data_IF_150524715012
#
_entry.id   IF_150524715012
#
_cell.length_a   1.000
_cell.length_b   1.000
_cell.length_c   1.000
_cell.angle_alpha   90.00
_cell.angle_beta   90.00
_cell.angle_gamma   90.00
#
_symmetry.space_group_name_H-M   'P 1'
#
loop_
_entity.id
_entity.type
_entity.pdbx_description
1 polymer ?
#
# COMPACT_ATOMS: atom_id res chain seq x y z
N UNK A 1 -31.32 -16.98 26.33
CA UNK A 1 -30.01 -17.28 26.36
C UNK A 1 -29.20 -15.99 26.84
N UNK A 2 -29.24 -15.44 28.02
CA UNK A 2 -28.67 -14.34 28.48
C UNK A 2 -26.70 -14.13 27.78
N UNK A 3 -26.28 -12.23 27.66
CA UNK A 3 -25.68 -12.48 27.48
C UNK A 3 -24.58 -12.87 28.83
N UNK A 4 -23.11 -13.37 28.55
CA UNK A 4 -22.36 -13.89 29.86
C UNK A 4 -22.05 -12.75 30.34
N UNK A 5 -21.74 -12.97 31.58
CA UNK A 5 -21.19 -11.91 32.50
C UNK A 5 -19.66 -12.14 32.04
N UNK A 6 -18.99 -10.60 32.14
CA UNK A 6 -17.50 -10.35 32.17
C UNK A 6 -17.24 -9.72 30.61
N UNK A 7 -18.08 -8.42 30.38
CA UNK A 7 -17.93 -7.80 29.05
C UNK A 7 -16.53 -7.34 29.28
N UNK A 8 -15.59 -8.02 28.91
CA UNK A 8 -13.77 -6.98 28.29
C UNK A 8 -14.11 -7.89 27.06
N UNK A 9 -13.94 -6.79 26.15
CA UNK A 9 -13.77 -6.97 24.24
C UNK A 9 -12.59 -7.53 24.44
N UNK A 10 -12.30 -8.93 24.09
CA UNK A 10 -10.52 -8.79 23.66
C UNK A 10 -10.41 -8.05 22.91
N UNK A 11 -9.43 -7.34 23.12
CA UNK A 11 -8.69 -6.15 22.41
C UNK A 11 -7.69 -7.16 21.51
N UNK A 12 -8.80 -7.51 20.19
CA UNK A 12 -8.09 -7.96 18.97
C UNK A 12 -7.55 -6.64 18.45
N UNK A 13 -6.09 -6.78 18.36
CA UNK A 13 -5.47 -5.84 17.47
C UNK A 13 -6.71 -5.44 15.75
N UNK A 14 -6.57 -4.25 15.90
CA UNK A 14 -7.20 -3.46 14.81
C UNK A 14 -6.06 -3.75 13.68
N UNK A 15 -6.19 -4.05 12.27
CA UNK A 15 -5.84 -4.26 11.40
C UNK A 15 -6.42 -3.78 10.10
N UNK A 16 -5.40 -3.25 9.01
CA UNK A 16 -5.23 -2.63 7.82
C UNK A 16 -5.59 -3.50 6.51
N UNK A 17 -6.91 -3.29 5.87
CA UNK A 17 -6.73 -3.94 4.47
C UNK A 17 -7.04 -2.63 3.31
N UNK A 18 -6.00 -2.72 2.68
CA UNK A 18 -6.46 -1.85 1.77
C UNK A 18 -6.81 -2.24 0.28
N UNK A 19 -8.12 -2.21 -0.10
CA UNK A 19 -8.83 -2.90 -0.82
C UNK A 19 -8.43 -2.11 -2.75
N UNK A 20 -7.64 -2.70 -3.44
CA UNK A 20 -7.31 -1.95 -4.87
C UNK A 20 -8.19 -3.03 -6.06
N UNK A 21 -8.64 -2.07 -6.50
CA UNK A 21 -9.57 -2.73 -8.06
C UNK A 21 -8.02 -2.92 -9.24
N UNK A 22 -7.60 -3.71 -9.50
CA UNK A 22 -6.85 -4.74 -10.54
C UNK A 22 -7.47 -5.04 -12.20
N UNK A 23 -6.83 -4.94 -12.95
CA UNK A 23 -7.38 -4.92 -14.54
C UNK A 23 -7.17 -6.65 -14.71
N UNK A 24 -5.74 -6.84 -14.27
CA UNK A 24 -5.23 -8.22 -14.25
C UNK A 24 -4.69 -8.31 -13.01
N UNK A 25 -5.15 -10.05 -12.30
CA UNK A 25 -4.73 -9.89 -11.35
C UNK A 25 -3.22 -10.76 -11.23
N UNK A 26 -2.89 -11.54 -12.52
CA UNK A 26 -1.77 -12.18 -12.25
C UNK A 26 -0.58 -11.18 -12.45
N UNK A 27 -0.68 -10.60 -13.39
CA UNK A 27 0.01 -8.93 -13.24
C UNK A 27 0.30 -8.74 -12.34
N UNK A 28 -0.89 -8.09 -11.18
CA UNK A 28 -0.10 -7.35 -10.24
C UNK A 28 0.42 -8.15 -9.24
N UNK A 29 0.14 -9.62 -9.27
CA UNK A 29 0.73 -10.40 -8.29
C UNK A 29 2.55 -10.37 -8.74
N UNK A 30 2.45 -10.64 -10.04
CA UNK A 30 4.17 -10.88 -10.67
C UNK A 30 4.52 -9.12 -10.03
N UNK A 31 3.77 -8.24 -10.47
CA UNK A 31 4.93 -7.01 -9.89
C UNK A 31 4.87 -7.01 -8.83
N UNK A 32 4.31 -6.81 -7.59
CA UNK A 32 3.98 -6.72 -6.28
C UNK A 32 5.30 -8.26 -5.57
N UNK A 33 5.32 -9.28 -6.42
CA UNK A 33 6.65 -10.24 -5.93
C UNK A 33 7.70 -9.51 -6.29
N UNK A 34 7.77 -9.32 -7.05
CA UNK A 34 9.25 -8.66 -8.09
C UNK A 34 9.79 -7.50 -7.06
N UNK A 35 9.20 -6.48 -6.30
CA UNK A 35 9.34 -5.49 -5.26
C UNK A 35 9.36 -6.23 -3.82
N UNK A 36 9.31 -7.33 -3.92
CA UNK A 36 9.30 -8.22 -2.64
C UNK A 36 8.39 -8.58 -1.57
N UNK A 37 7.30 -8.70 -1.86
CA UNK A 37 5.81 -8.79 -1.06
C UNK A 37 5.18 -10.14 -1.22
N UNK A 38 4.81 -10.37 -0.38
CA UNK A 38 4.32 -11.90 -0.30
C UNK A 38 2.77 -11.96 -0.23
N UNK A 39 2.38 -13.08 -0.50
CA UNK A 39 0.69 -12.94 -0.79
C UNK A 39 0.63 -14.54 0.55
N UNK A 40 -0.63 -14.30 1.35
CA UNK A 40 -1.57 -15.56 1.58
C UNK A 40 -2.36 -16.24 0.69
N UNK A 41 -1.74 -17.39 0.67
CA UNK A 41 -2.51 -18.44 -0.21
C UNK A 41 -4.04 -19.21 0.07
N UNK A 42 -3.97 -18.85 1.21
CA UNK A 42 -5.13 -19.08 2.04
C UNK A 42 -6.44 -17.90 1.29
N UNK A 43 -6.25 -16.69 1.31
CA UNK A 43 -6.70 -15.50 0.19
C UNK A 43 -6.39 -15.36 -0.77
N UNK A 44 -6.92 -16.44 -1.64
CA UNK A 44 -5.89 -16.39 -3.04
C UNK A 44 -6.79 -17.07 -3.89
N UNK A 45 -7.36 -16.39 -4.97
CA UNK A 45 -8.33 -17.11 -5.64
C UNK A 45 -7.96 -16.71 -6.78
N UNK A 46 -9.15 -16.78 -8.43
CA UNK A 46 -8.78 -15.99 -9.42
C UNK A 46 -9.63 -14.33 -8.97
N UNK A 47 -10.37 -14.01 -8.12
CA UNK A 47 -10.85 -13.00 -8.45
C UNK A 47 -9.85 -12.07 -7.32
N UNK A 48 -9.29 -12.34 -6.52
CA UNK A 48 -8.51 -11.86 -5.00
C UNK A 48 -7.63 -12.45 -4.89
N UNK A 49 -6.59 -11.80 -4.44
CA UNK A 49 -5.15 -12.01 -3.44
C UNK A 49 -4.89 -10.80 -2.35
N UNK A 50 -4.38 -11.55 -0.94
CA UNK A 50 -3.78 -10.78 -0.26
C UNK A 50 -2.45 -10.68 -0.27
N UNK A 51 -2.08 -9.46 -0.41
CA UNK A 51 -0.73 -8.91 -0.31
C UNK A 51 0.01 -8.44 1.31
N UNK A 52 0.75 -9.22 1.83
CA UNK A 52 0.88 -8.77 2.95
C UNK A 52 2.07 -8.05 3.54
N UNK A 53 2.04 -7.25 3.57
CA UNK A 53 2.92 -5.82 3.89
C UNK A 53 3.17 -5.85 5.47
N UNK A 54 2.92 -6.00 6.10
CA UNK A 54 2.99 -6.05 7.47
C UNK A 54 2.54 -6.86 8.10
N UNK A 55 2.68 -7.09 9.62
CA UNK A 55 1.91 -7.75 10.61
C UNK A 55 0.69 -7.89 10.52
N UNK A 56 0.39 -6.70 10.70
CA UNK A 56 -1.33 -6.17 10.63
C UNK A 56 -2.19 -5.04 9.31
N UNK A 57 -0.62 -5.10 8.74
CA UNK A 57 -1.10 -4.74 7.29
C UNK A 57 -0.96 -5.19 6.21
N UNK A 58 -2.62 -5.10 5.22
CA UNK A 58 -2.85 -5.91 4.14
C UNK A 58 -3.13 -5.17 3.20
N UNK A 59 -2.54 -5.59 1.93
CA UNK A 59 -3.49 -5.06 0.80
C UNK A 59 -4.20 -6.37 0.03
N UNK A 60 -5.41 -6.04 -0.59
CA UNK A 60 -6.48 -7.04 -1.07
C UNK A 60 -6.12 -6.53 -2.63
N UNK A 61 -5.66 -6.80 -3.52
CA UNK A 61 -5.79 -7.09 -5.13
C UNK A 61 -7.16 -8.11 -5.43
N UNK A 62 -7.73 -7.06 -6.45
CA UNK A 62 -9.70 -7.83 -6.32
C UNK A 62 -9.37 -7.55 -7.91
N UNK A 63 -9.60 -8.19 -8.67
CA UNK A 63 -9.84 -8.20 -9.89
C UNK A 63 -11.39 -7.10 -10.00
N UNK A 64 -11.22 -6.47 -11.35
CA UNK A 64 -11.86 -5.10 -10.92
C UNK A 64 -13.47 -5.63 -10.99
N UNK A 65 -13.81 -6.67 -11.89
CA UNK A 65 -15.66 -7.11 -11.66
C UNK A 65 -15.96 -7.62 -10.28
N UNK A 66 -14.98 -8.26 -9.24
CA UNK A 66 -15.10 -8.50 -8.43
C UNK A 66 -15.40 -7.55 -7.33
N UNK A 67 -14.15 -6.50 -7.41
CA UNK A 67 -13.85 -5.63 -6.53
C UNK A 67 -15.25 -4.18 -6.91
N UNK A 68 -16.49 -4.54 -7.88
CA UNK A 68 -17.28 -3.84 -8.43
C UNK A 68 -18.63 -4.45 -6.97
N UNK A 69 -18.63 -5.66 -6.78
CA UNK A 69 -19.37 -6.26 -6.07
C UNK A 69 -19.39 -5.38 -4.23
N UNK A 70 -18.55 -4.78 -4.22
CA UNK A 70 -18.29 -4.11 -2.69
C UNK A 70 -18.65 -2.87 -2.97
N UNK A 71 -18.81 -2.03 -3.58
CA UNK A 71 -19.64 -0.61 -4.03
C UNK A 71 -20.84 -0.55 -5.18
N UNK A 72 -21.31 0.12 -5.00
CA UNK A 72 -22.55 1.22 -5.88
C UNK A 72 -21.69 2.25 -6.83
N UNK A 73 -20.49 2.97 -6.28
CA UNK A 73 -20.19 3.79 -6.93
C UNK A 73 -19.50 3.55 -8.53
N UNK A 74 -18.93 4.45 -9.41
CA UNK A 74 -17.72 3.83 -10.44
C UNK A 74 -16.63 3.90 -9.50
N UNK A 75 -15.91 2.67 -10.16
CA UNK A 75 -14.40 2.69 -9.43
C UNK A 75 -13.68 3.67 -10.47
N UNK A 76 -13.14 4.40 -9.78
CA UNK A 76 -11.78 5.76 -9.78
C UNK A 76 -11.02 4.40 -11.08
N UNK A 77 -11.14 5.62 -12.40
CA UNK A 77 -10.00 5.70 -13.31
C UNK A 77 -8.45 6.43 -12.42
N UNK A 78 -7.74 5.17 -12.28
CA UNK A 78 -6.71 5.88 -11.83
C UNK A 78 -5.40 6.07 -12.42
N UNK A 79 -5.70 6.45 -14.26
CA UNK A 79 -4.89 7.34 -14.84
C UNK A 79 -5.46 8.42 -15.41
N UNK A 80 -6.72 9.11 -14.63
CA UNK A 80 -7.31 10.22 -15.06
C UNK A 80 -8.10 10.79 -13.15
N UNK A 81 -7.56 9.97 -12.67
CA UNK A 81 -7.64 10.58 -11.51
C UNK A 81 -7.52 9.59 -10.12
N UNK A 82 -7.13 10.43 -8.68
CA UNK A 82 -6.31 9.25 -7.87
C UNK A 82 -7.60 9.54 -6.62
N UNK A 83 -8.19 8.36 -5.92
CA UNK A 83 -8.85 8.26 -4.67
C UNK A 83 -8.04 7.91 -3.76
N UNK A 84 -7.13 7.15 -4.04
CA UNK A 84 -6.23 7.11 -2.56
C UNK A 84 -5.19 6.81 -2.62
N UNK A 85 -3.78 7.15 -1.85
CA UNK A 85 -2.15 7.43 -1.94
C UNK A 85 -1.71 6.29 -0.32
N UNK A 86 -1.54 5.30 -1.22
CA UNK A 86 -0.44 4.29 -0.18
C UNK A 86 0.82 4.55 0.18
N UNK A 87 1.19 4.85 1.64
CA UNK A 87 1.87 5.07 1.68
C UNK A 87 2.08 4.56 3.37
N UNK A 88 4.02 3.42 2.90
CA UNK A 88 4.57 2.63 3.12
C UNK A 88 5.58 3.26 4.05
N UNK A 89 6.25 3.44 5.22
CA UNK A 89 7.41 3.73 5.63
C UNK A 89 8.52 2.44 5.63
N UNK A 90 9.66 3.09 5.56
CA UNK A 90 10.66 2.36 4.65
C UNK A 90 12.11 2.94 5.91
N UNK A 91 13.10 1.61 6.44
CA UNK A 91 14.04 1.77 7.82
C UNK A 91 15.31 2.61 7.19
N UNK A 92 15.43 3.27 6.04
CA UNK A 92 16.06 4.21 5.77
C UNK A 92 16.10 5.03 3.97
N UNK A 93 16.73 6.03 4.29
CA UNK A 93 16.65 6.72 2.79
C UNK A 93 17.43 5.21 1.81
N UNK A 94 18.54 4.60 1.66
CA UNK A 94 18.67 3.27 0.87
C UNK A 94 17.45 2.67 0.32
N UNK A 95 16.77 1.67 1.54
CA UNK A 95 15.36 1.07 1.42
C UNK A 95 14.38 1.70 0.78
N UNK A 96 14.06 2.83 0.75
CA UNK A 96 13.48 4.05 0.08
C UNK A 96 14.01 3.72 -0.90
N UNK A 97 14.71 4.15 -1.80
CA UNK A 97 15.32 3.91 -3.42
C UNK A 97 15.39 2.64 -3.42
N UNK A 98 15.98 1.72 -2.90
CA UNK A 98 16.32 0.41 -3.39
C UNK A 98 14.22 -0.56 -3.87
N UNK A 99 13.63 -0.16 -3.11
CA UNK A 99 12.34 -0.47 -3.18
C UNK A 99 11.46 0.26 -4.86
N UNK A 100 12.21 1.65 -4.27
CA UNK A 100 11.44 2.40 -6.02
C UNK A 100 12.15 2.16 -7.37
N UNK A 101 13.49 1.21 -6.88
CA UNK A 101 14.07 1.37 -8.11
C UNK A 101 13.72 -0.04 -8.57
N UNK A 102 13.49 -1.00 -8.00
CA UNK A 102 12.38 -2.24 -8.38
C UNK A 102 11.38 -2.03 -8.85
N UNK A 103 10.49 -1.24 -7.97
CA UNK A 103 9.37 -1.48 -9.01
C UNK A 103 9.38 -0.58 -10.12
N UNK A 104 9.70 0.59 -10.28
CA UNK A 104 10.39 1.04 -11.47
C UNK A 104 10.87 0.14 -13.01
N UNK A 105 11.70 -0.66 -12.60
CA UNK A 105 12.27 -2.17 -13.33
C UNK A 105 11.68 -2.95 -13.28
N UNK A 106 10.56 -3.09 -12.46
CA UNK A 106 9.13 -4.05 -12.90
C UNK A 106 8.11 -3.69 -13.67
N UNK A 107 8.46 -1.90 -14.38
CA UNK A 107 7.47 -1.23 -14.90
C UNK A 107 6.59 -0.58 -14.29
N UNK A 108 6.76 0.10 -13.24
CA UNK A 108 6.25 1.00 -12.37
C UNK A 108 6.25 2.55 -13.30
N UNK A 109 5.58 3.02 -13.25
CA UNK A 109 5.72 5.04 -13.63
C UNK A 109 6.07 5.93 -12.20
N UNK A 110 6.95 6.48 -12.53
CA UNK A 110 7.49 7.87 -11.34
C UNK A 110 5.74 8.54 -11.19
N UNK A 111 5.53 8.65 -9.84
CA UNK A 111 4.06 9.34 -9.56
C UNK A 111 4.65 10.98 -9.37
N UNK A 112 5.62 11.32 -8.58
CA UNK A 112 5.91 12.57 -8.24
C UNK A 112 7.57 12.76 -8.24
N UNK A 113 7.83 13.54 -7.92
CA UNK A 113 9.22 14.01 -7.83
C UNK A 113 9.73 13.77 -6.27
N UNK A 114 11.04 13.51 -5.99
CA UNK A 114 11.49 12.56 -4.97
C UNK A 114 11.46 14.23 -3.67
N UNK A 115 10.83 13.77 -2.52
CA UNK A 115 10.41 14.53 -1.57
C UNK A 115 11.66 14.75 -0.54
N UNK A 116 12.71 15.89 -0.56
CA UNK A 116 13.43 16.02 0.62
C UNK A 116 13.49 16.56 1.45
N UNK A 117 13.14 16.69 3.04
CA UNK A 117 12.81 17.77 4.06
C UNK A 117 14.28 17.50 4.88
N UNK A 118 14.91 16.84 4.30
CA UNK A 118 16.04 16.30 5.71
C UNK A 118 15.34 15.39 6.33
N UNK A 119 14.63 15.56 7.30
CA UNK A 119 14.07 14.49 7.87
C UNK A 119 13.00 14.10 7.52
N UNK A 120 12.82 13.96 6.14
CA UNK A 120 11.44 13.19 5.69
C UNK A 120 12.23 12.88 4.40
N UNK A 121 12.09 11.74 3.79
CA UNK A 121 12.75 11.22 2.62
C UNK A 121 11.65 10.33 1.67
N UNK A 122 11.48 10.80 0.63
CA UNK A 122 10.04 10.20 -0.03
C UNK A 122 10.36 9.56 -1.48
N UNK A 123 9.78 8.62 -1.97
CA UNK A 123 9.67 8.54 -3.31
C UNK A 123 8.57 7.78 -3.75
N UNK A 124 7.62 7.61 -4.96
CA UNK A 124 6.65 7.29 -5.44
C UNK A 124 6.68 6.78 -6.57
N UNK A 125 5.50 5.86 -6.77
CA UNK A 125 5.61 5.66 -7.83
C UNK A 125 4.12 4.89 -8.38
N UNK A 126 3.38 5.06 -9.53
CA UNK A 126 2.16 4.39 -10.06
C UNK A 126 2.73 2.57 -10.32
N UNK A 127 1.80 1.95 -9.70
CA UNK A 127 1.62 0.06 -9.78
C UNK A 127 1.23 0.55 -11.53
N UNK A 128 1.09 -0.98 -11.83
CA UNK A 128 0.64 -1.76 -13.24
C UNK A 128 -0.80 -0.86 -13.58
N UNK A 129 -1.76 -0.71 -12.80
CA UNK A 129 -3.49 -0.18 -12.48
C UNK A 129 -3.12 1.52 -12.13
N UNK A 130 -2.00 1.85 -12.02
CA UNK A 130 -2.08 3.22 -11.93
C UNK A 130 -2.44 3.75 -10.62
N UNK A 131 -2.59 2.69 -9.58
CA UNK A 131 -2.77 2.77 -7.90
C UNK A 131 -1.10 3.78 -7.29
N UNK A 132 -1.23 4.96 -6.91
CA UNK A 132 -0.23 5.49 -6.42
C UNK A 132 0.13 5.26 -4.71
N UNK A 133 1.54 5.40 -4.93
CA UNK A 133 2.31 4.28 -4.07
C UNK A 133 3.27 5.31 -3.33
N UNK A 134 3.59 5.43 -1.81
CA UNK A 134 4.69 6.39 -1.41
C UNK A 134 5.68 5.75 -0.48
N UNK A 135 6.76 5.35 -0.81
CA UNK A 135 8.07 4.89 0.15
C UNK A 135 8.45 5.63 1.06
N UNK A 136 8.71 6.03 1.91
CA UNK A 136 9.08 7.20 2.69
C UNK A 136 9.91 6.62 4.12
N UNK A 137 11.09 7.06 4.51
CA UNK A 137 11.91 7.47 5.52
C UNK A 137 11.23 8.24 6.42
N UNK A 138 11.37 8.39 7.51
CA UNK A 138 11.14 9.51 8.21
C UNK A 138 12.29 9.14 9.65
N UNK A 139 13.07 10.37 9.96
CA UNK A 139 13.99 10.37 10.81
C UNK A 139 13.26 10.84 12.22
N UNK A 140 12.74 10.32 13.20
CA UNK A 140 11.95 10.88 13.91
C UNK A 140 12.69 11.98 15.11
N UNK A 141 14.04 11.62 14.81
CA UNK A 141 15.03 12.27 15.88
C UNK A 141 15.51 13.43 15.37
N UNK A 142 15.08 13.37 13.80
CA UNK A 142 15.27 15.29 13.34
C UNK A 142 13.57 15.87 13.55
N UNK A 143 12.83 14.87 13.61
CA UNK A 143 11.69 15.90 13.51
C UNK A 143 11.81 17.34 14.45
N UNK A 144 11.57 18.60 14.14
CA UNK A 144 11.16 19.66 14.84
C UNK A 144 12.48 20.23 14.66
N UNK A 145 13.69 19.96 14.37
CA UNK A 145 15.24 20.28 14.68
C UNK A 145 15.14 21.36 13.64
N UNK A 146 14.64 21.18 12.01
CA UNK A 146 14.64 21.56 10.60
C UNK A 146 13.22 22.58 10.56
N UNK A 147 12.20 22.46 11.48
CA UNK A 147 10.90 23.35 11.08
C UNK A 147 11.13 24.46 11.45
N UNK A 148 12.29 25.07 12.32
CA UNK A 148 12.35 26.17 12.79
C UNK A 148 13.39 27.26 11.66
N UNK A 149 13.64 26.83 9.96
CA UNK A 149 14.69 27.23 9.55
C UNK A 149 14.26 27.52 7.76
N UNK A 150 12.36 27.24 7.94
CA UNK A 150 11.97 28.26 6.76
C UNK A 150 11.12 29.38 6.92
#
# INVERSE_FOLDING_TARGET
MAPGKDGKRQDVPTKIFVNLPVKDLGRSVEFFTKLGFKFDPRFTDKNATCMIVGSDIFVMLLAKGFFKTFTKKEISDAAKSTEVIVALSAPGRDAVDALVDRALSAGAKISNQPTDQGWMYGRSFQDPDGHLWEIFYMDEGAIGKNAAGA
#
